data_IF_525560273089
#
_entry.id   IF_525560273089
#
_cell.length_a   1.000
_cell.length_b   1.000
_cell.length_c   1.000
_cell.angle_alpha   90.00
_cell.angle_beta   90.00
_cell.angle_gamma   90.00
#
_symmetry.space_group_name_H-M   'P 1'
#
loop_
_entity.id
_entity.type
_entity.pdbx_description
1 polymer ?
#
# COMPACT_ATOMS: atom_id res chain seq x y z
N UNK A 1 -0.91 -25.20 -2.06
CA UNK A 1 -0.24 -23.88 -1.85
C UNK A 1 1.00 -23.84 -0.75
N UNK A 2 1.15 -24.46 0.50
CA UNK A 2 1.70 -24.45 1.25
C UNK A 2 3.29 -24.86 1.25
N UNK A 3 3.35 -25.44 0.14
CA UNK A 3 4.98 -25.91 0.11
C UNK A 3 5.60 -24.97 -1.20
N UNK A 4 5.08 -24.11 -1.76
CA UNK A 4 6.07 -23.30 -2.72
C UNK A 4 6.54 -22.42 -1.91
N UNK A 5 7.23 -21.55 -2.23
CA UNK A 5 8.77 -20.45 -1.73
C UNK A 5 8.03 -19.23 -2.40
N UNK A 6 6.80 -18.89 -1.48
CA UNK A 6 5.78 -17.38 -1.33
C UNK A 6 6.83 -16.63 -0.20
N UNK A 7 6.53 -15.48 -0.84
CA UNK A 7 7.37 -14.75 0.08
C UNK A 7 6.06 -13.07 -0.24
N UNK A 8 6.74 -12.23 0.77
CA UNK A 8 5.37 -10.96 0.77
C UNK A 8 5.61 -10.07 -0.48
N UNK A 9 6.63 -10.28 -1.39
CA UNK A 9 6.85 -9.81 -2.80
C UNK A 9 5.46 -10.34 -3.73
N UNK A 10 5.59 -11.83 -3.49
CA UNK A 10 4.49 -12.60 -4.57
C UNK A 10 3.16 -12.54 -3.81
N UNK A 11 3.06 -12.50 -2.38
CA UNK A 11 1.33 -12.19 -1.59
C UNK A 11 1.11 -10.85 -2.05
N UNK A 12 2.05 -9.64 -1.77
CA UNK A 12 1.06 -8.41 -1.99
C UNK A 12 0.96 -8.32 -4.05
N UNK A 13 1.95 -8.55 -5.18
CA UNK A 13 1.30 -8.79 -6.02
C UNK A 13 -0.08 -9.09 -6.31
N UNK A 14 -0.22 -10.27 -6.11
CA UNK A 14 -1.22 -11.61 -6.38
C UNK A 14 -2.45 -10.78 -5.13
N UNK A 15 -2.44 -10.29 -4.30
CA UNK A 15 -3.35 -9.79 -3.73
C UNK A 15 -3.96 -8.50 -4.57
N UNK A 16 -3.02 -7.74 -4.82
CA UNK A 16 -3.30 -6.85 -6.10
C UNK A 16 -4.35 -7.17 -6.88
N UNK A 17 -3.82 -8.01 -7.87
CA UNK A 17 -4.78 -8.79 -9.14
C UNK A 17 -6.23 -9.21 -8.43
N UNK A 18 -5.89 -9.95 -7.04
CA UNK A 18 -7.36 -10.44 -6.77
C UNK A 18 -8.04 -8.99 -6.40
N UNK A 19 -7.33 -8.32 -5.73
CA UNK A 19 -8.74 -7.17 -5.39
C UNK A 19 -9.21 -6.68 -6.49
N UNK A 20 -8.42 -6.90 -7.76
CA UNK A 20 -9.63 -6.29 -8.82
C UNK A 20 -10.38 -7.46 -10.00
N UNK A 21 -9.64 -8.42 -9.49
CA UNK A 21 -10.41 -9.63 -9.97
C UNK A 21 -12.28 -9.63 -9.46
N UNK A 22 -11.89 -9.06 -7.52
CA UNK A 22 -13.04 -9.20 -6.96
C UNK A 22 -14.25 -8.23 -7.08
N UNK A 23 -13.59 -7.03 -7.86
CA UNK A 23 -14.15 -6.22 -8.26
C UNK A 23 -15.09 -6.15 -9.47
N UNK A 24 -14.15 -6.68 -10.79
CA UNK A 24 -14.60 -6.17 -11.30
C UNK A 24 -14.71 -7.73 -12.34
N UNK A 25 -14.41 -9.05 -12.16
CA UNK A 25 -13.99 -10.67 -12.32
C UNK A 25 -13.38 -10.69 -13.73
N UNK A 26 -13.85 -11.06 -14.78
CA UNK A 26 -12.88 -10.52 -16.46
C UNK A 26 -12.50 -9.03 -16.43
N UNK A 27 -11.61 -8.91 -17.44
CA UNK A 27 -10.10 -9.93 -17.77
C UNK A 27 -9.86 -9.73 -16.63
N UNK A 28 -10.00 -9.98 -15.11
CA UNK A 28 -8.32 -10.01 -14.43
C UNK A 28 -8.66 -11.99 -14.30
N UNK A 29 -7.58 -12.46 -13.95
CA UNK A 29 -7.40 -13.60 -13.50
C UNK A 29 -7.81 -14.02 -12.07
N UNK A 30 -8.27 -15.24 -12.04
CA UNK A 30 -8.92 -15.61 -10.37
C UNK A 30 -7.57 -16.16 -10.19
N UNK A 31 -6.54 -15.71 -9.58
CA UNK A 31 -5.57 -16.07 -8.21
C UNK A 31 -6.14 -16.54 -7.21
N UNK A 32 -6.97 -17.16 -6.63
CA UNK A 32 -7.43 -18.15 -5.78
C UNK A 32 -6.81 -19.06 -5.11
N UNK A 33 -6.34 -19.78 -4.63
CA UNK A 33 -5.95 -21.26 -3.98
C UNK A 33 -6.31 -21.88 -4.58
N UNK A 34 -8.02 -22.20 -4.85
CA UNK A 34 -8.73 -22.91 -5.58
C UNK A 34 -8.58 -22.66 -6.87
N UNK A 35 -8.71 -21.51 -7.48
CA UNK A 35 -8.28 -21.96 -9.45
C UNK A 35 -6.78 -22.18 -9.50
N UNK A 36 -5.73 -21.78 -8.92
CA UNK A 36 -4.65 -22.59 -8.73
C UNK A 36 -4.10 -23.80 -8.72
N UNK A 37 -5.07 -24.42 -8.42
CA UNK A 37 -4.98 -25.94 -7.80
C UNK A 37 -5.26 -26.54 -8.73
N UNK A 38 -6.63 -26.37 -9.13
CA UNK A 38 -7.49 -26.61 -9.87
C UNK A 38 -7.11 -27.08 -11.55
N UNK A 39 -5.82 -26.00 -12.01
CA UNK A 39 -4.80 -26.44 -12.99
C UNK A 39 -3.32 -26.34 -12.81
N UNK A 40 -2.74 -26.95 -12.08
CA UNK A 40 -1.45 -26.49 -11.98
C UNK A 40 -0.21 -26.76 -12.90
N UNK A 41 -0.55 -27.67 -13.94
CA UNK A 41 -0.01 -28.24 -14.90
C UNK A 41 0.05 -26.33 -16.21
N UNK A 42 -1.02 -26.20 -16.05
CA UNK A 42 -1.32 -25.16 -17.48
C UNK A 42 -0.31 -23.73 -17.12
N UNK A 43 -0.07 -23.28 -15.40
CA UNK A 43 0.96 -22.19 -15.45
C UNK A 43 1.68 -22.54 -14.74
N UNK A 44 2.13 -23.52 -13.82
CA UNK A 44 3.29 -23.87 -13.23
C UNK A 44 4.19 -24.74 -13.65
N UNK A 45 3.56 -25.85 -14.21
CA UNK A 45 4.63 -27.03 -15.05
C UNK A 45 5.40 -25.88 -15.73
N UNK A 46 5.40 -24.96 -17.15
CA UNK A 46 5.98 -24.66 -18.05
C UNK A 46 7.47 -23.88 -17.08
N UNK A 47 7.74 -24.18 -15.93
CA UNK A 47 8.52 -23.05 -15.20
C UNK A 47 9.31 -24.23 -14.26
N UNK A 48 9.00 -25.42 -14.12
CA UNK A 48 9.52 -26.64 -13.47
C UNK A 48 10.33 -27.54 -14.81
N UNK A 49 11.53 -27.45 -14.51
CA UNK A 49 12.29 -28.21 -15.52
C UNK A 49 12.47 -29.73 -15.52
N UNK A 50 11.84 -30.33 -14.70
CA UNK A 50 11.87 -31.85 -14.18
C UNK A 50 11.20 -31.99 -13.00
N UNK A 51 10.52 -33.40 -12.09
CA UNK A 51 9.71 -33.35 -11.54
C UNK A 51 10.83 -33.44 -9.75
N UNK A 52 12.06 -33.35 -10.05
CA UNK A 52 12.47 -32.57 -8.68
C UNK A 52 12.82 -30.82 -8.56
N UNK A 53 12.20 -30.30 -9.75
CA UNK A 53 12.77 -28.85 -9.77
C UNK A 53 11.42 -28.28 -8.66
N UNK A 54 10.52 -28.78 -8.13
CA UNK A 54 9.49 -28.30 -7.16
C UNK A 54 10.42 -27.97 -6.03
N UNK A 55 11.30 -28.99 -5.66
CA UNK A 55 12.02 -28.41 -4.17
C UNK A 55 13.29 -26.95 -4.67
N UNK A 56 13.34 -27.20 -5.85
CA UNK A 56 14.40 -26.02 -6.49
C UNK A 56 13.37 -24.62 -6.93
N UNK A 57 12.19 -24.77 -6.88
CA UNK A 57 11.45 -23.60 -7.28
C UNK A 57 12.03 -22.09 -6.87
N UNK A 58 12.41 -21.04 -7.24
CA UNK A 58 12.34 -20.16 -6.45
C UNK A 58 11.46 -19.21 -6.65
N UNK A 59 11.24 -18.41 -5.78
CA UNK A 59 10.18 -17.47 -5.56
C UNK A 59 10.65 -15.99 -6.41
N UNK A 60 11.43 -16.01 -7.59
CA UNK A 60 11.54 -15.46 -8.48
C UNK A 60 10.19 -16.00 -9.92
N UNK A 61 11.44 -17.28 -10.08
CA UNK A 61 10.25 -18.47 -10.80
C UNK A 61 9.10 -18.53 -10.59
N UNK A 62 8.75 -18.63 -9.47
CA UNK A 62 6.79 -18.57 -8.62
C UNK A 62 6.31 -16.94 -9.08
N UNK A 63 6.87 -16.33 -8.85
CA UNK A 63 6.58 -14.74 -9.37
C UNK A 63 6.37 -14.73 -10.74
N UNK A 64 7.36 -15.45 -11.96
CA UNK A 64 7.26 -15.06 -13.13
C UNK A 64 6.09 -16.05 -13.72
N UNK A 65 5.51 -17.32 -12.80
CA UNK A 65 4.77 -18.48 -13.54
C UNK A 65 3.43 -17.73 -12.96
N UNK A 66 3.44 -16.85 -12.13
CA UNK A 66 1.85 -16.13 -11.82
C UNK A 66 1.71 -14.83 -12.63
N UNK A 67 2.62 -13.93 -13.14
CA UNK A 67 2.93 -12.98 -13.90
C UNK A 67 2.39 -13.21 -15.48
N UNK A 68 3.04 -14.40 -15.81
CA UNK A 68 2.40 -15.15 -16.63
C UNK A 68 0.71 -14.74 -16.91
N UNK A 69 0.09 -15.20 -15.70
CA UNK A 69 -1.20 -15.65 -15.68
C UNK A 69 -2.19 -14.08 -16.00
N UNK A 70 -1.61 -12.92 -15.78
CA UNK A 70 -1.70 -12.15 -16.00
C UNK A 70 -1.86 -11.68 -17.73
N UNK A 71 -2.65 -10.70 -18.44
CA UNK A 71 -2.34 -10.72 -19.92
C UNK A 71 -1.87 -9.05 -19.58
N UNK A 72 -0.66 -9.24 -20.69
CA UNK A 72 0.10 -8.14 -20.97
C UNK A 72 -0.79 -6.65 -20.49
N UNK A 73 -1.98 -6.37 -21.48
CA UNK A 73 -2.50 -5.48 -21.32
C UNK A 73 -2.82 -4.84 -19.91
N UNK A 74 -2.83 -6.06 -18.89
CA UNK A 74 -3.50 -5.59 -17.74
C UNK A 74 -2.19 -5.38 -16.54
N UNK A 75 -1.08 -5.79 -17.11
CA UNK A 75 0.09 -5.52 -16.26
C UNK A 75 0.03 -4.15 -15.97
N UNK A 76 -0.04 -2.83 -17.08
CA UNK A 76 -0.49 -1.25 -17.08
C UNK A 76 -1.31 -1.03 -16.11
N UNK A 77 -2.80 -1.61 -16.47
CA UNK A 77 -3.50 -0.98 -15.67
C UNK A 77 -3.42 -1.52 -13.82
N UNK A 78 -2.55 -2.75 -14.22
CA UNK A 78 -2.34 -3.13 -12.30
C UNK A 78 -2.16 -1.98 -11.90
N UNK A 79 -0.70 -1.50 -12.48
CA UNK A 79 0.02 -0.56 -11.95
C UNK A 79 -0.96 1.01 -11.33
N UNK A 80 -2.17 1.26 -12.48
CA UNK A 80 -2.57 2.42 -11.79
C UNK A 80 -3.83 2.02 -11.18
N UNK A 81 -4.56 1.11 -11.41
CA UNK A 81 -5.79 0.95 -10.75
C UNK A 81 -5.56 0.19 -9.26
N UNK A 82 -4.59 -0.80 -9.13
CA UNK A 82 -3.92 -1.38 -7.82
C UNK A 82 -2.20 -0.84 -7.23
N UNK A 83 -1.88 0.30 -7.26
CA UNK A 83 -0.27 0.75 -7.28
C UNK A 83 0.45 -0.28 -6.15
N UNK A 84 1.43 -0.74 -5.92
CA UNK A 84 2.47 -0.87 -4.94
C UNK A 84 2.43 0.13 -3.91
N UNK A 85 2.30 1.61 -4.36
CA UNK A 85 3.14 2.50 -3.37
C UNK A 85 1.71 3.82 -3.71
N UNK A 86 1.71 4.34 -2.92
CA UNK A 86 1.44 5.70 -2.89
C UNK A 86 2.33 6.39 -2.47
N UNK A 87 2.19 8.53 -3.32
CA UNK A 87 3.14 9.25 -3.22
C UNK A 87 2.59 10.05 -2.62
N UNK A 88 2.72 10.23 -1.01
CA UNK A 88 2.35 11.28 0.07
C UNK A 88 2.85 12.65 -0.34
N UNK A 89 1.97 13.47 0.08
CA UNK A 89 2.12 15.57 -0.12
C UNK A 89 3.50 15.47 0.20
N UNK A 90 4.53 15.29 1.17
CA UNK A 90 5.26 15.41 1.63
C UNK A 90 6.78 14.73 0.26
N UNK A 91 6.38 14.13 -0.86
CA UNK A 91 6.66 13.82 -2.04
C UNK A 91 7.59 11.94 -1.71
N UNK A 92 7.22 11.41 -0.40
CA UNK A 92 8.09 10.38 -0.18
C UNK A 92 6.83 9.05 -0.66
N UNK A 93 7.10 7.99 -1.41
CA UNK A 93 6.74 6.86 -1.72
C UNK A 93 6.00 6.23 -0.34
N UNK A 94 5.06 5.91 -0.30
CA UNK A 94 4.64 4.86 1.05
C UNK A 94 3.68 3.53 0.32
N UNK A 95 4.36 2.08 1.04
CA UNK A 95 3.77 1.16 -0.12
C UNK A 95 2.44 1.41 0.95
N UNK A 96 1.45 0.29 -0.18
CA UNK A 96 0.39 -0.04 -0.04
C UNK A 96 0.25 -1.50 0.46
N UNK A 97 0.07 -1.84 1.22
CA UNK A 97 -0.12 -2.95 1.90
C UNK A 97 -1.98 -3.87 1.50
N UNK A 98 -2.06 -4.77 0.91
CA UNK A 98 -3.02 -5.95 -0.15
C UNK A 98 -3.43 -7.00 0.94
N UNK A 99 -3.72 -7.47 0.71
CA UNK A 99 -4.52 -8.59 1.07
C UNK A 99 -4.62 -9.19 2.86
N UNK A 100 -4.95 -8.17 3.85
CA UNK A 100 -5.53 -8.09 4.98
C UNK A 100 -6.89 -7.73 4.99
N UNK A 101 -7.35 -8.30 6.28
CA UNK A 101 -8.80 -7.86 6.31
C UNK A 101 -9.11 -6.33 6.70
N UNK A 102 -9.91 -5.56 6.76
CA UNK A 102 -10.21 -4.50 5.87
C UNK A 102 -9.88 -3.57 4.82
N UNK A 103 -9.58 -3.98 4.19
CA UNK A 103 -8.97 -3.92 2.42
C UNK A 103 -7.37 -3.25 2.56
N UNK A 104 -7.11 -2.42 1.45
CA UNK A 104 -5.71 -2.02 1.17
C UNK A 104 -5.44 -0.53 2.34
N UNK A 105 -4.34 -0.67 2.74
CA UNK A 105 -3.73 0.10 3.49
C UNK A 105 -2.41 0.92 3.26
N UNK A 106 -2.17 1.69 4.21
CA UNK A 106 -1.00 2.16 4.02
C UNK A 106 0.07 3.09 5.49
N UNK A 107 1.19 2.92 5.95
CA UNK A 107 1.35 3.35 7.05
C UNK A 107 1.92 4.48 6.64
N UNK A 108 1.81 5.93 7.33
CA UNK A 108 2.09 6.81 7.26
C UNK A 108 2.60 8.34 8.44
N UNK A 109 3.38 9.08 8.25
CA UNK A 109 3.61 10.03 9.45
C UNK A 109 2.83 11.16 9.29
N UNK A 110 1.98 11.58 10.56
CA UNK A 110 0.42 12.18 10.28
C UNK A 110 0.99 13.97 8.99
N UNK A 111 2.46 13.76 9.40
CA UNK A 111 2.95 15.37 8.91
C UNK A 111 3.21 15.11 7.61
N UNK A 112 3.39 13.90 6.77
CA UNK A 112 3.40 13.61 5.83
C UNK A 112 2.17 13.82 4.87
N UNK A 113 0.89 14.02 5.59
CA UNK A 113 -0.36 14.45 4.99
C UNK A 113 -1.12 15.71 5.37
N UNK A 114 -0.23 16.67 5.55
CA UNK A 114 -0.57 17.77 5.67
C UNK A 114 -0.93 18.26 4.41
N UNK A 115 -2.05 19.27 4.10
CA UNK A 115 -2.80 19.61 2.81
C UNK A 115 -3.26 18.54 1.93
N UNK A 116 -3.14 17.66 2.61
CA UNK A 116 -4.02 16.24 1.77
C UNK A 116 -5.68 16.66 2.55
N UNK A 117 -6.75 16.56 1.80
CA UNK A 117 -7.79 16.89 2.46
C UNK A 117 -8.88 15.58 2.86
N UNK A 118 -8.62 14.79 1.88
CA UNK A 118 -9.19 13.28 1.46
C UNK A 118 -8.51 11.85 1.77
N UNK A 119 -9.03 10.99 1.82
CA UNK A 119 -8.08 9.76 1.56
C UNK A 119 -7.81 9.27 0.50
N UNK A 120 -6.76 8.76 -0.21
CA UNK A 120 -6.06 8.30 -1.12
C UNK A 120 -7.15 7.30 -1.62
N UNK A 121 -7.22 7.53 -2.88
CA UNK A 121 -8.05 6.26 -3.36
C UNK A 121 -7.80 5.45 -4.72
N UNK A 122 -7.72 4.15 -4.74
CA UNK A 122 -7.36 3.38 -5.94
C UNK A 122 -8.92 2.72 -6.49
N UNK A 123 -8.48 1.88 -7.76
CA UNK A 123 -9.58 0.80 -8.16
C UNK A 123 -10.38 2.05 -8.99
N UNK A 124 -9.49 3.03 -9.82
CA UNK A 124 -10.39 4.16 -10.06
C UNK A 124 -11.55 5.11 -9.37
N UNK A 125 -10.68 5.42 -8.32
CA UNK A 125 -11.60 5.99 -6.89
C UNK A 125 -13.25 5.13 -6.12
N UNK A 126 -13.30 3.90 -6.33
CA UNK A 126 -13.46 2.93 -5.67
C UNK A 126 -13.43 2.53 -4.32
N UNK A 127 -12.40 2.57 -3.65
CA UNK A 127 -11.42 1.97 -2.44
C UNK A 127 -10.69 2.97 -1.97
N UNK A 128 -11.38 3.74 -0.96
CA UNK A 128 -10.32 4.91 -0.05
C UNK A 128 -9.05 3.76 0.81
N UNK A 129 -8.28 4.36 0.77
CA UNK A 129 -7.32 3.37 1.50
C UNK A 129 -7.15 3.77 2.93
N UNK A 130 -7.06 2.90 3.47
CA UNK A 130 -6.87 2.71 5.30
C UNK A 130 -5.47 3.45 5.02
N UNK A 131 -5.52 4.32 6.34
CA UNK A 131 -4.28 5.24 6.81
C UNK A 131 -4.30 4.76 8.48
N UNK A 132 -3.01 4.36 8.39
CA UNK A 132 -2.17 3.56 9.37
C UNK A 132 -1.42 5.20 9.62
N UNK A 133 -2.20 6.15 10.25
CA UNK A 133 -1.04 7.43 11.33
C UNK A 133 -0.40 7.00 12.00
N UNK A 134 0.93 7.66 11.62
CA UNK A 134 2.15 7.29 12.64
C UNK A 134 2.51 8.67 13.42
N UNK A 135 2.93 8.61 14.61
CA UNK A 135 3.72 9.63 15.37
C UNK A 135 5.08 9.55 14.20
N UNK A 136 5.95 11.03 14.69
CA UNK A 136 7.22 11.12 13.86
C UNK A 136 8.07 9.95 14.37
N UNK A 137 8.18 9.45 15.49
CA UNK A 137 9.24 8.21 15.50
C UNK A 137 8.42 6.93 15.34
N UNK A 138 7.68 6.68 14.22
CA UNK A 138 6.82 5.67 14.05
C UNK A 138 5.56 4.85 14.66
N UNK A 139 5.25 5.80 16.19
CA UNK A 139 4.11 5.20 16.28
C UNK A 139 2.63 5.26 16.22
N UNK A 140 2.03 4.63 16.37
CA UNK A 140 0.25 4.30 15.93
C UNK A 140 -0.08 5.48 16.71
N UNK A 141 -0.34 6.35 16.15
CA UNK A 141 -1.78 7.26 16.30
C UNK A 141 -3.17 7.24 15.91
N UNK A 142 -3.51 6.95 15.24
CA UNK A 142 -4.94 6.82 14.69
C UNK A 142 -4.55 5.90 13.28
N UNK A 143 -6.04 5.08 13.04
CA UNK A 143 -6.23 4.41 11.86
C UNK A 143 -7.78 5.26 11.43
N UNK A 144 -7.79 5.25 10.34
CA UNK A 144 -8.48 6.31 9.75
C UNK A 144 -9.21 5.64 8.04
N UNK A 145 -10.63 5.64 7.54
CA UNK A 145 -10.57 5.73 6.27
C UNK A 145 -11.33 6.85 5.29
N UNK A 146 -11.40 7.92 6.83
CA UNK A 146 -11.56 9.07 5.97
C UNK A 146 -11.16 10.11 7.00
N UNK A 147 -9.94 10.91 5.99
CA UNK A 147 -9.25 11.68 6.65
C UNK A 147 -9.44 13.09 6.96
N UNK A 148 -10.93 13.79 5.92
CA UNK A 148 -11.65 14.82 6.27
C UNK A 148 -12.22 14.91 7.34
N UNK A 149 -12.92 13.37 8.16
CA UNK A 149 -13.30 13.34 9.17
C UNK A 149 -12.09 13.28 10.77
N UNK A 150 -11.17 12.69 10.28
CA UNK A 150 -10.41 13.18 11.05
C UNK A 150 -9.68 14.32 11.63
N UNK A 151 -9.48 14.58 10.23
CA UNK A 151 -8.73 16.42 10.31
C UNK A 151 -10.08 17.46 11.58
N UNK A 152 -10.99 17.06 10.97
CA UNK A 152 -12.19 17.99 11.62
C UNK A 152 -12.50 17.72 13.46
N UNK A 153 -12.07 16.01 13.43
CA UNK A 153 -12.62 15.66 14.88
C UNK A 153 -11.77 14.78 15.64
N UNK A 154 -10.46 14.67 15.16
CA UNK A 154 -9.69 14.30 15.63
C UNK A 154 -8.17 14.91 16.02
N UNK A 155 -8.20 15.56 14.70
CA UNK A 155 -6.32 15.81 15.11
C UNK A 155 -6.25 17.16 16.07
N UNK A 156 -7.10 17.79 16.81
CA UNK A 156 -7.00 18.76 18.06
C UNK A 156 -6.01 18.06 19.01
N UNK A 157 -7.12 16.82 19.41
CA UNK A 157 -7.05 15.91 20.25
C UNK A 157 -5.28 15.44 20.07
N UNK A 158 -4.85 14.80 18.81
CA UNK A 158 -3.61 13.94 18.96
C UNK A 158 -2.28 15.49 18.67
N UNK A 159 -2.55 16.63 18.04
CA UNK A 159 -1.98 17.66 18.17
C UNK A 159 -1.72 17.98 19.67
N UNK A 160 -2.56 18.31 20.35
CA UNK A 160 -1.85 18.60 21.69
C UNK A 160 -1.29 17.74 22.56
N UNK A 161 -1.63 16.79 22.48
CA UNK A 161 -0.91 15.39 23.13
C UNK A 161 0.46 15.43 22.37
N UNK A 162 0.42 15.77 21.04
CA UNK A 162 1.88 15.26 20.23
C UNK A 162 3.14 16.17 19.91
N UNK A 163 2.14 17.77 20.47
CA UNK A 163 3.34 19.08 20.37
C UNK A 163 4.21 18.70 21.81
N UNK A 164 3.50 18.47 23.00
CA UNK A 164 4.54 17.57 23.96
C UNK A 164 5.36 17.26 23.76
N UNK A 165 5.00 15.47 23.23
CA UNK A 165 6.34 14.72 23.01
C UNK A 165 6.92 14.75 21.90
N UNK A 166 6.81 15.51 20.97
CA UNK A 166 7.27 16.13 19.66
C UNK A 166 7.44 17.39 19.50
N UNK A 167 8.33 18.20 20.35
CA UNK A 167 8.11 19.60 20.51
C UNK A 167 9.20 19.97 18.74
N UNK A 168 10.09 19.30 18.93
CA UNK A 168 10.81 19.67 17.06
C UNK A 168 10.35 19.42 15.84
N UNK A 169 9.14 18.75 15.96
CA UNK A 169 8.26 18.54 14.89
C UNK A 169 6.94 19.88 14.69
N UNK A 170 6.44 20.29 13.37
CA UNK A 170 5.07 20.89 12.96
C UNK A 170 3.51 20.20 13.71
N UNK A 171 3.49 21.44 14.75
CA UNK A 171 1.48 20.54 14.85
C UNK A 171 1.33 21.92 15.03
N UNK A 172 1.24 22.28 13.36
CA UNK A 172 0.22 23.48 12.85
C UNK A 172 -1.59 23.28 13.85
N UNK A 173 -1.93 24.78 13.93
CA UNK A 173 -3.20 24.36 14.14
C UNK A 173 -4.26 24.57 12.96
N UNK A 174 -4.03 24.51 11.57
CA UNK A 174 -4.69 24.09 10.41
C UNK A 174 -3.49 23.30 9.95
N UNK A 175 -4.14 21.98 9.55
CA UNK A 175 -3.28 20.68 8.45
C UNK A 175 -3.50 21.29 7.48
N UNK A 176 -3.88 21.42 7.23
CA UNK A 176 -4.85 21.50 5.29
C UNK A 176 -3.75 22.91 5.06
N UNK A 177 -3.71 23.82 5.54
CA UNK A 177 -2.87 24.68 4.87
C UNK A 177 -1.33 24.80 5.34
N UNK A 178 -1.07 23.65 5.88
CA UNK A 178 0.44 23.51 6.41
C UNK A 178 1.14 22.73 5.31
N UNK A 179 2.54 22.59 5.02
CA UNK A 179 3.12 22.00 4.21
C UNK A 179 3.79 20.64 4.86
N UNK A 180 3.23 19.63 4.26
CA UNK A 180 3.69 18.17 4.17
C UNK A 180 5.35 17.77 4.33
N UNK A 181 5.28 16.92 5.37
CA UNK A 181 7.36 17.26 5.44
C UNK A 181 7.01 15.38 6.68
N UNK A 182 8.33 14.79 6.56
CA UNK A 182 9.19 14.14 7.78
C UNK A 182 9.59 14.63 8.47
N UNK A 183 10.00 15.97 8.29
CA UNK A 183 11.10 16.79 9.01
C UNK A 183 11.16 17.67 10.20
N UNK A 184 11.92 17.53 10.73
CA UNK A 184 11.77 18.59 12.05
C UNK A 184 11.47 20.00 11.66
N UNK A 185 11.42 21.08 12.55
CA UNK A 185 10.95 22.41 11.93
C UNK A 185 12.69 23.09 11.48
N UNK A 186 13.29 22.98 12.10
CA UNK A 186 14.94 23.04 11.94
C UNK A 186 15.17 22.81 10.66
N UNK A 187 15.06 21.63 10.20
CA UNK A 187 15.37 20.84 8.57
C UNK A 187 14.89 21.77 7.79
N UNK A 188 13.31 21.86 8.32
CA UNK A 188 12.22 22.53 6.93
C UNK A 188 12.59 23.86 6.80
N UNK A 189 13.20 24.46 7.71
CA UNK A 189 13.02 25.95 7.46
C UNK A 189 14.89 26.15 6.91
N UNK A 190 15.83 24.93 6.98
CA UNK A 190 16.47 24.99 6.54
C UNK A 190 16.39 24.87 5.06
N UNK A 191 15.84 24.11 4.40
CA UNK A 191 15.35 23.46 2.88
C UNK A 191 14.95 24.76 2.56
N UNK A 192 13.54 25.36 3.09
CA UNK A 192 13.06 26.69 1.89
C UNK A 192 14.31 28.05 2.18
N UNK A 193 15.53 27.50 3.10
CA UNK A 193 16.36 28.90 2.76
C UNK A 193 17.27 28.19 1.31
N UNK A 194 17.55 27.46 0.80
CA UNK A 194 18.29 27.51 0.00
C UNK A 194 17.74 27.13 -1.35
#
# INVERSE_FOLDING_TARGET
MARLPWNDEIRQWRARVSLLHELDGDPWPDLSDAALLEHPETWLAPYLMDCAALRRLTSGRLLEALRAQLPYALARRLEQEAPDSWQVPSGAMRPIVYGEEGGPWLAVKLQELFGCEESPRIARGRIALTLRLNSPAGRPLQVTRDLAHFWRNGYQAVRAEMRGRYPKHPWPEDPLTATATALTKKKLAAENKA
#
